data_IF_227485272696
#
_entry.id   IF_227485272696
#
_cell.length_a   1.000
_cell.length_b   1.000
_cell.length_c   1.000
_cell.angle_alpha   90.00
_cell.angle_beta   90.00
_cell.angle_gamma   90.00
#
_symmetry.space_group_name_H-M   'P 1'
#
loop_
_entity.id
_entity.type
_entity.pdbx_description
1 polymer ?
#
# COMPACT_ATOMS: atom_id res chain seq x y z
N UNK A 1 53.74 -24.91 55.00
CA UNK A 1 52.46 -24.33 54.21
C UNK A 1 52.67 -24.27 52.99
N UNK A 2 51.64 -25.39 52.55
CA UNK A 2 51.29 -25.77 51.35
C UNK A 2 50.20 -24.79 50.31
N UNK A 3 50.64 -23.61 49.41
CA UNK A 3 49.97 -23.27 48.54
C UNK A 3 48.94 -23.99 48.00
N UNK A 4 47.62 -24.08 47.56
CA UNK A 4 46.64 -25.15 46.61
C UNK A 4 46.30 -23.85 45.63
N UNK A 5 46.18 -24.29 44.52
CA UNK A 5 45.92 -22.80 43.45
C UNK A 5 44.82 -23.38 43.24
N UNK A 6 43.55 -22.52 43.16
CA UNK A 6 42.14 -22.32 43.00
C UNK A 6 41.67 -22.62 41.49
N UNK A 7 41.71 -23.55 40.97
CA UNK A 7 41.30 -23.72 39.25
C UNK A 7 39.58 -23.13 39.67
N UNK A 8 39.44 -21.92 38.67
CA UNK A 8 38.10 -21.39 38.19
C UNK A 8 38.15 -21.95 37.34
N UNK A 9 37.02 -22.70 37.07
CA UNK A 9 36.21 -23.51 35.55
C UNK A 9 35.37 -22.15 35.62
N UNK A 10 35.90 -21.52 34.63
CA UNK A 10 34.45 -20.77 34.04
C UNK A 10 33.77 -21.79 32.89
N UNK A 11 32.75 -21.93 33.00
CA UNK A 11 31.65 -22.92 32.26
C UNK A 11 31.05 -21.51 31.68
N UNK A 12 31.58 -21.71 30.00
CA UNK A 12 30.88 -21.25 29.11
C UNK A 12 29.90 -21.74 28.54
N UNK A 13 28.73 -21.38 28.89
CA UNK A 13 27.13 -21.68 28.66
C UNK A 13 26.75 -20.88 27.11
N UNK A 14 27.13 -21.47 26.36
CA UNK A 14 27.22 -21.24 24.94
C UNK A 14 25.32 -20.88 24.63
N UNK A 15 24.96 -20.13 24.59
CA UNK A 15 23.59 -19.34 24.52
C UNK A 15 23.59 -19.74 22.96
N UNK A 16 22.72 -21.22 23.15
CA UNK A 16 22.39 -21.62 21.22
C UNK A 16 21.26 -20.49 20.83
N UNK A 17 21.50 -19.72 20.36
CA UNK A 17 20.25 -18.72 19.73
C UNK A 17 19.74 -19.72 18.15
N UNK A 18 18.77 -20.18 18.28
CA UNK A 18 18.26 -20.54 17.20
C UNK A 18 18.52 -19.40 16.08
N UNK A 19 18.93 -19.61 14.93
CA UNK A 19 18.40 -18.25 13.82
C UNK A 19 17.24 -19.38 13.39
N UNK A 20 16.10 -18.98 13.30
CA UNK A 20 15.05 -18.64 12.81
C UNK A 20 15.60 -18.45 11.03
N UNK A 21 15.26 -19.64 10.40
CA UNK A 21 15.33 -19.53 9.15
C UNK A 21 13.97 -18.45 8.40
N UNK A 22 13.39 -17.68 8.32
CA UNK A 22 12.27 -17.26 7.32
C UNK A 22 12.42 -17.89 6.21
N UNK A 23 11.17 -19.11 6.57
CA UNK A 23 10.61 -19.63 5.33
C UNK A 23 10.19 -19.33 4.52
N UNK A 24 10.46 -19.17 2.69
CA UNK A 24 9.72 -18.74 1.78
C UNK A 24 8.56 -20.07 1.62
N UNK A 25 7.60 -19.63 1.36
CA UNK A 25 6.43 -20.30 1.01
C UNK A 25 6.03 -19.86 -0.49
N UNK A 26 6.20 -20.84 -1.29
CA UNK A 26 5.49 -20.39 -2.61
C UNK A 26 4.47 -21.59 -3.72
N UNK A 27 3.16 -20.76 -3.36
CA UNK A 27 2.47 -21.61 -3.79
C UNK A 27 1.58 -21.28 -5.18
N UNK A 28 0.95 -22.18 -6.09
CA UNK A 28 0.82 -22.57 -7.37
C UNK A 28 -0.52 -22.90 -7.18
N UNK A 29 -2.11 -22.62 -8.21
CA UNK A 29 -2.93 -23.35 -8.11
C UNK A 29 -4.26 -22.36 -8.53
N UNK A 30 -5.34 -22.93 -8.47
CA UNK A 30 -6.72 -22.56 -8.46
C UNK A 30 -7.26 -21.56 -7.49
N UNK A 31 -6.81 -22.41 -6.74
CA UNK A 31 -7.22 -21.40 -5.15
C UNK A 31 -6.58 -21.75 -4.43
N UNK A 32 -5.91 -20.26 -3.99
CA UNK A 32 -4.32 -20.47 -2.92
C UNK A 32 -5.00 -19.35 -1.66
N UNK A 33 -4.90 -20.25 -0.51
CA UNK A 33 -5.73 -19.83 0.61
C UNK A 33 -4.01 -19.24 1.57
N UNK A 34 -4.11 -18.71 2.92
CA UNK A 34 -3.70 -18.97 3.79
C UNK A 34 -4.48 -18.68 4.83
N UNK A 35 -4.90 -19.43 5.75
CA UNK A 35 -5.84 -19.09 6.99
C UNK A 35 -5.39 -18.42 8.16
N UNK A 36 -6.47 -18.30 8.64
CA UNK A 36 -6.21 -17.36 10.00
C UNK A 36 -5.68 -17.65 11.11
N UNK A 37 -5.59 -19.01 10.91
CA UNK A 37 -4.85 -19.79 12.20
C UNK A 37 -3.58 -20.04 11.68
N UNK A 38 -3.10 -19.66 10.56
CA UNK A 38 -2.04 -19.62 9.90
C UNK A 38 -0.97 -18.39 9.90
N UNK A 39 0.42 -18.68 9.94
CA UNK A 39 1.27 -17.51 10.24
C UNK A 39 2.30 -18.15 8.96
N UNK A 40 2.74 -17.04 7.48
CA UNK A 40 4.03 -17.21 7.03
C UNK A 40 5.70 -16.58 7.25
N UNK A 41 6.10 -17.20 7.99
CA UNK A 41 7.47 -16.36 8.66
C UNK A 41 8.14 -15.72 7.60
N UNK A 42 8.37 -16.23 6.87
CA UNK A 42 9.48 -15.36 5.28
C UNK A 42 8.63 -14.89 4.43
N UNK A 43 8.82 -14.84 3.07
CA UNK A 43 8.38 -14.19 2.29
C UNK A 43 7.10 -14.98 1.34
N UNK A 44 5.97 -14.55 1.01
CA UNK A 44 4.77 -15.48 0.47
C UNK A 44 4.91 -15.47 -1.03
N UNK A 45 5.18 -16.22 -1.79
CA UNK A 45 4.38 -16.15 -3.45
C UNK A 45 3.75 -16.98 -4.05
N UNK A 46 2.58 -16.62 -4.47
CA UNK A 46 1.87 -17.09 -5.16
C UNK A 46 1.62 -16.71 -6.59
N UNK A 47 0.87 -18.06 -7.54
CA UNK A 47 0.15 -17.49 -8.87
C UNK A 47 -0.74 -18.68 -8.90
N UNK A 48 -2.25 -18.11 -8.94
CA UNK A 48 -3.14 -18.43 -9.60
C UNK A 48 -4.51 -17.94 -10.01
N UNK A 49 -5.66 -18.62 -9.75
CA UNK A 49 -7.14 -17.83 -9.97
C UNK A 49 -7.50 -16.82 -8.92
N UNK A 50 -7.03 -17.02 -7.93
CA UNK A 50 -7.59 -16.49 -6.48
C UNK A 50 -6.38 -16.99 -5.43
N UNK A 51 -6.30 -15.65 -4.79
CA UNK A 51 -5.54 -15.80 -3.80
C UNK A 51 -5.90 -15.17 -2.76
N UNK A 52 -6.41 -15.91 -1.76
CA UNK A 52 -6.89 -15.20 -0.38
C UNK A 52 -6.03 -15.42 0.90
N UNK A 53 -5.50 -14.44 1.48
CA UNK A 53 -4.78 -14.20 2.51
C UNK A 53 -5.30 -13.65 3.69
N UNK A 54 -5.80 -14.63 4.47
CA UNK A 54 -6.40 -14.06 6.09
C UNK A 54 -5.29 -14.60 7.27
N UNK A 55 -3.87 -15.27 7.15
CA UNK A 55 -3.06 -15.43 7.77
C UNK A 55 -2.01 -14.13 7.64
N UNK A 56 -1.41 -14.28 8.92
CA UNK A 56 -0.43 -12.93 9.12
C UNK A 56 0.82 -13.42 7.74
N UNK A 57 1.75 -12.75 7.32
CA UNK A 57 2.93 -12.76 6.75
C UNK A 57 3.93 -11.99 7.22
N UNK A 58 4.64 -12.28 7.77
CA UNK A 58 6.02 -11.42 8.28
C UNK A 58 7.07 -11.40 7.07
N UNK A 59 7.10 -11.58 6.30
CA UNK A 59 8.33 -11.36 4.92
C UNK A 59 7.12 -10.52 3.94
N UNK A 60 7.83 -10.39 2.70
CA UNK A 60 7.10 -9.66 1.64
C UNK A 60 5.79 -10.66 0.81
N UNK A 61 4.59 -9.95 0.31
CA UNK A 61 4.04 -10.81 -0.30
C UNK A 61 4.06 -10.63 -2.08
N UNK A 62 4.20 -11.96 -2.71
CA UNK A 62 4.47 -11.36 -4.48
C UNK A 62 3.47 -12.18 -4.63
N UNK A 63 2.23 -11.93 -5.18
CA UNK A 63 0.92 -12.42 -5.46
C UNK A 63 0.84 -12.13 -7.36
N UNK A 64 0.30 -13.05 -7.99
CA UNK A 64 -0.28 -12.89 -9.42
C UNK A 64 -1.45 -13.62 -9.58
N UNK A 65 -2.43 -12.88 -9.67
CA UNK A 65 -4.22 -13.93 -9.73
C UNK A 65 -4.86 -13.00 -10.33
N UNK A 66 -6.04 -13.65 -10.97
CA UNK A 66 -7.42 -12.87 -11.25
C UNK A 66 -8.13 -12.02 -10.38
N UNK A 67 -7.89 -12.90 -9.15
CA UNK A 67 -8.24 -11.81 -7.58
C UNK A 67 -7.86 -12.45 -6.47
N UNK A 68 -7.18 -10.97 -5.81
CA UNK A 68 -6.13 -11.24 -4.99
C UNK A 68 -6.91 -10.01 -3.24
N UNK A 69 -7.16 -11.50 -2.48
CA UNK A 69 -7.48 -10.44 -0.99
C UNK A 69 -6.52 -10.38 -0.18
N UNK A 70 -6.03 -9.61 0.14
CA UNK A 70 -5.40 -9.78 1.95
C UNK A 70 -5.95 -9.12 3.09
N UNK A 71 -6.61 -10.09 3.39
CA UNK A 71 -6.97 -9.81 4.88
C UNK A 71 -6.69 -9.79 6.11
N UNK A 72 -5.26 -10.30 5.92
CA UNK A 72 -4.01 -9.98 7.04
C UNK A 72 -3.24 -9.61 7.65
N UNK A 73 -2.32 -8.74 7.99
CA UNK A 73 -1.00 -8.08 8.25
C UNK A 73 -0.09 -8.56 7.85
N UNK A 74 0.57 -7.77 6.53
CA UNK A 74 1.81 -8.10 6.15
C UNK A 74 2.71 -6.89 6.82
N UNK A 75 3.90 -7.58 7.26
CA UNK A 75 5.15 -7.04 8.09
C UNK A 75 6.01 -6.56 6.75
N UNK A 76 6.10 -6.58 5.99
CA UNK A 76 6.77 -6.15 4.75
C UNK A 76 6.29 -5.28 3.50
N UNK A 77 6.70 -5.68 2.25
CA UNK A 77 6.28 -5.34 0.94
C UNK A 77 5.32 -6.26 0.52
N UNK A 78 4.08 -5.49 -0.30
CA UNK A 78 2.94 -5.94 -1.01
C UNK A 78 3.30 -5.76 -2.92
N UNK A 79 3.64 -6.69 -3.49
CA UNK A 79 3.72 -6.75 -4.93
C UNK A 79 2.44 -7.39 -5.38
N UNK A 80 1.54 -6.80 -6.08
CA UNK A 80 0.05 -7.91 -6.87
C UNK A 80 0.09 -6.72 -8.49
N UNK A 81 -0.45 -8.52 -8.62
CA UNK A 81 -0.62 -8.06 -10.20
C UNK A 81 -2.07 -9.04 -10.01
N UNK A 82 -3.22 -8.31 -10.37
CA UNK A 82 -4.81 -8.98 -10.52
C UNK A 82 -5.16 -8.20 -11.24
N UNK A 83 -6.74 -9.03 -11.66
CA UNK A 83 -7.85 -8.28 -12.10
C UNK A 83 -8.87 -7.40 -11.28
N UNK A 84 -8.81 -7.82 -10.21
CA UNK A 84 -9.29 -7.52 -9.11
C UNK A 84 -8.17 -7.78 -7.31
N UNK A 85 -8.00 -6.51 -6.96
CA UNK A 85 -7.15 -6.49 -5.52
C UNK A 85 -8.16 -5.73 -4.58
N UNK A 86 -8.29 -6.43 -3.50
CA UNK A 86 -8.04 -5.88 -2.37
C UNK A 86 -7.08 -5.84 -1.17
N UNK A 87 -6.37 -4.73 -0.71
CA UNK A 87 -5.55 -4.64 0.75
C UNK A 87 -6.77 -4.51 1.37
N UNK A 88 -7.52 -5.29 2.70
CA UNK A 88 -8.07 -5.33 3.66
C UNK A 88 -7.49 -5.09 5.18
N UNK A 89 -6.22 -5.14 5.20
CA UNK A 89 -5.34 -5.25 6.39
C UNK A 89 -4.04 -4.47 5.91
N UNK A 90 -3.22 -4.03 7.70
CA UNK A 90 -2.48 -3.56 7.69
C UNK A 90 -1.06 -3.98 6.56
N UNK A 91 -0.38 -2.92 6.04
CA UNK A 91 0.75 -3.40 5.57
C UNK A 91 1.78 -2.18 5.89
N UNK A 92 2.60 -3.30 6.82
CA UNK A 92 4.09 -1.85 7.32
C UNK A 92 4.89 -1.50 6.21
N UNK A 93 5.38 -1.80 4.98
CA UNK A 93 6.24 -1.39 4.33
C UNK A 93 4.91 -0.73 3.00
N UNK A 94 5.62 -0.72 1.58
CA UNK A 94 5.13 -0.16 0.65
C UNK A 94 4.19 -1.66 -0.61
N UNK A 95 3.33 -0.79 -1.24
CA UNK A 95 2.53 -1.44 -1.84
C UNK A 95 2.40 -1.09 -3.28
N UNK A 96 2.46 -2.05 -3.95
CA UNK A 96 2.53 -1.57 -5.21
C UNK A 96 1.80 -2.70 -5.93
N UNK A 97 0.81 -2.17 -6.56
CA UNK A 97 -0.27 -2.86 -7.39
C UNK A 97 -0.64 -2.91 -8.88
N UNK A 98 -0.93 -3.67 -9.55
CA UNK A 98 -1.05 -3.37 -11.21
C UNK A 98 -2.21 -4.30 -11.15
N UNK A 99 -3.62 -3.80 -11.26
CA UNK A 99 -4.87 -4.49 -11.79
C UNK A 99 -6.17 -3.42 -12.41
N UNK A 100 -7.03 -4.44 -12.23
CA UNK A 100 -8.07 -3.89 -13.01
C UNK A 100 -8.97 -2.88 -12.29
N UNK A 101 -9.37 -3.76 -11.36
CA UNK A 101 -10.37 -2.69 -10.13
C UNK A 101 -9.22 -3.08 -8.75
N UNK A 102 -9.04 -1.53 -8.20
CA UNK A 102 -7.91 -1.73 -7.08
C UNK A 102 -8.69 -1.46 -5.91
N UNK A 103 -8.77 -1.82 -4.46
CA UNK A 103 -8.96 -1.10 -3.29
C UNK A 103 -8.24 -1.29 -2.20
N UNK A 104 -7.92 0.21 -1.46
CA UNK A 104 -6.83 0.34 -0.35
C UNK A 104 -8.13 0.48 0.69
N UNK A 105 -8.11 -0.86 2.37
CA UNK A 105 -9.28 -0.14 3.04
C UNK A 105 -8.45 0.02 3.88
N UNK A 106 -6.79 -0.20 4.49
CA UNK A 106 -6.18 -0.46 5.88
C UNK A 106 -5.38 0.67 5.92
N UNK A 107 -4.52 0.38 6.46
CA UNK A 107 -3.07 1.30 7.00
C UNK A 107 -1.89 0.78 6.06
N UNK A 108 -1.17 1.64 5.27
CA UNK A 108 -0.33 1.25 4.79
C UNK A 108 0.48 2.27 5.08
N UNK A 109 2.02 1.60 5.77
CA UNK A 109 3.21 2.76 6.50
C UNK A 109 4.05 3.01 5.64
N UNK A 110 4.02 2.63 4.54
CA UNK A 110 4.76 3.04 3.19
C UNK A 110 4.10 4.06 2.51
N UNK A 111 4.48 3.91 0.86
CA UNK A 111 3.99 4.25 0.51
C UNK A 111 2.97 3.76 -1.13
N UNK A 112 2.17 3.79 -1.80
CA UNK A 112 1.56 3.04 -2.97
C UNK A 112 1.62 3.77 -4.15
N UNK A 113 2.23 2.58 -4.61
CA UNK A 113 2.30 2.79 -6.20
C UNK A 113 1.03 1.75 -6.99
N UNK A 114 0.46 2.83 -7.43
CA UNK A 114 -0.40 2.01 -8.48
C UNK A 114 -1.14 2.01 -9.79
N UNK A 115 -0.79 1.04 -10.57
CA UNK A 115 -1.54 0.90 -11.84
C UNK A 115 -3.31 0.18 -12.16
N UNK A 116 -4.41 0.97 -12.18
CA UNK A 116 -5.22 0.22 -12.10
C UNK A 116 -6.51 0.61 -13.29
N UNK A 117 -7.19 0.68 -13.72
CA UNK A 117 -8.58 0.73 -14.28
C UNK A 117 -9.60 1.81 -13.65
N UNK A 118 -9.58 0.75 -12.22
CA UNK A 118 -10.52 2.04 -10.90
C UNK A 118 -9.40 1.75 -10.17
N UNK A 119 -9.25 2.63 -8.85
CA UNK A 119 -8.42 3.03 -7.65
C UNK A 119 -9.10 3.45 -7.13
N UNK A 120 -9.44 2.62 -5.73
CA UNK A 120 -10.45 3.30 -4.59
C UNK A 120 -9.28 3.05 -3.06
N UNK A 121 -9.41 4.52 -2.69
CA UNK A 121 -8.81 4.33 -1.44
C UNK A 121 -10.11 4.74 -0.20
N UNK A 122 -10.01 3.71 0.41
CA UNK A 122 -11.52 3.86 1.64
C UNK A 122 -11.14 4.61 2.20
N UNK A 123 -11.89 4.89 2.77
CA UNK A 123 -11.82 6.27 4.43
C UNK A 123 -11.90 5.78 5.31
N UNK A 124 -11.40 4.26 5.63
CA UNK A 124 -10.52 3.26 6.36
C UNK A 124 -9.71 3.62 6.58
N UNK A 125 -8.97 4.15 5.46
CA UNK A 125 -7.34 3.76 4.82
C UNK A 125 -6.72 5.10 5.48
N UNK A 126 -5.44 4.36 5.93
CA UNK A 126 -4.35 5.64 5.96
C UNK A 126 -2.97 5.12 5.67
N UNK A 127 -2.51 6.00 4.33
CA UNK A 127 -0.96 5.68 4.15
C UNK A 127 -0.39 6.88 4.48
N UNK A 128 1.10 6.53 5.11
CA UNK A 128 1.97 7.55 5.92
C UNK A 128 2.35 8.39 4.72
N UNK A 129 2.87 7.08 3.90
CA UNK A 129 3.79 7.99 2.28
C UNK A 129 2.65 8.59 1.50
N UNK A 130 3.65 8.61 0.37
CA UNK A 130 3.44 9.07 -1.46
C UNK A 130 1.92 8.15 -1.94
N UNK A 131 1.63 8.47 -2.43
CA UNK A 131 0.66 7.59 -3.31
C UNK A 131 1.32 7.74 -4.87
N UNK A 132 1.51 7.09 -5.57
CA UNK A 132 1.72 7.34 -6.99
C UNK A 132 1.12 6.36 -8.13
N UNK A 133 -0.09 7.17 -8.34
CA UNK A 133 -1.52 6.38 -9.61
C UNK A 133 -1.58 6.69 -10.66
N UNK A 134 -1.26 6.07 -11.73
CA UNK A 134 -2.11 5.71 -13.07
C UNK A 134 -3.40 4.98 -12.96
N UNK A 135 -4.44 5.54 -13.57
CA UNK A 135 -5.68 5.19 -13.55
C UNK A 135 -6.71 5.85 -14.45
N UNK A 136 -7.75 5.13 -14.29
CA UNK A 136 -8.57 5.26 -15.69
C UNK A 136 -9.74 6.32 -14.56
N UNK A 137 -9.68 5.79 -13.23
CA UNK A 137 -10.65 6.27 -12.62
C UNK A 137 -10.07 6.22 -10.98
N UNK A 138 -9.80 7.10 -10.20
CA UNK A 138 -9.12 7.15 -8.82
C UNK A 138 -10.45 7.99 -7.80
N UNK A 139 -10.48 7.37 -6.67
CA UNK A 139 -11.23 8.05 -5.71
C UNK A 139 -10.75 7.65 -4.41
N UNK A 140 -10.51 8.98 -3.69
CA UNK A 140 -9.84 9.01 -2.63
C UNK A 140 -10.98 9.61 -1.05
N UNK A 141 -10.66 8.42 -0.66
CA UNK A 141 -11.50 9.32 0.66
C UNK A 141 -10.79 9.05 1.56
N UNK A 142 -9.60 8.12 2.22
CA UNK A 142 -8.95 8.16 2.91
C UNK A 142 -8.02 8.93 3.35
N UNK A 143 -7.17 8.69 3.96
CA UNK A 143 -5.91 9.80 5.06
C UNK A 143 -4.92 9.40 3.69
N UNK A 144 -4.45 10.18 3.20
CA UNK A 144 -2.80 9.97 2.42
C UNK A 144 -1.94 11.14 2.87
N UNK A 145 -0.65 10.48 4.03
CA UNK A 145 0.11 12.32 5.27
C UNK A 145 1.19 12.46 3.53
N UNK A 146 1.36 11.69 3.29
CA UNK A 146 2.44 12.11 2.25
C UNK A 146 1.69 12.96 0.31
N UNK A 147 2.37 13.36 -0.36
CA UNK A 147 1.77 13.49 -1.66
C UNK A 147 0.78 12.35 -2.64
N UNK A 148 -0.17 13.14 -3.46
CA UNK A 148 -0.31 11.81 -4.55
C UNK A 148 -0.40 12.90 -5.61
N UNK A 149 0.56 11.68 -6.39
CA UNK A 149 0.92 11.98 -7.97
C UNK A 149 0.62 11.07 -9.22
N UNK A 150 0.37 11.55 -10.46
CA UNK A 150 0.29 10.36 -11.13
C UNK A 150 -0.42 11.14 -12.55
N UNK A 151 -0.65 10.53 -13.02
CA UNK A 151 -2.14 10.56 -14.11
C UNK A 151 -3.49 9.57 -14.31
N UNK A 152 -4.06 10.29 -14.56
CA UNK A 152 -5.59 9.32 -14.60
C UNK A 152 -6.15 10.54 -15.32
N UNK A 153 -7.65 9.73 -16.18
CA UNK A 153 -8.69 10.47 -15.96
C UNK A 153 -9.48 11.25 -15.80
N UNK A 154 -10.29 10.48 -14.47
CA UNK A 154 -10.62 10.96 -13.80
C UNK A 154 -10.27 10.68 -12.18
N UNK A 155 -10.42 11.80 -11.32
CA UNK A 155 -10.01 11.85 -10.03
C UNK A 155 -10.95 12.74 -9.35
N UNK A 156 -10.97 11.62 -7.98
CA UNK A 156 -12.00 12.51 -6.72
C UNK A 156 -11.47 12.72 -5.96
N UNK A 157 -10.79 13.61 -4.82
CA UNK A 157 -10.55 13.63 -3.42
C UNK A 157 -11.54 14.35 -2.92
N UNK A 158 -12.14 13.18 -1.89
CA UNK A 158 -12.85 13.27 -0.51
C UNK A 158 -12.49 12.80 0.50
N UNK A 159 -10.68 12.93 1.02
CA UNK A 159 -10.19 12.64 1.78
C UNK A 159 -9.49 14.24 2.38
N UNK A 160 -8.58 13.13 3.68
CA UNK A 160 -7.31 14.49 3.46
C UNK A 160 -5.84 13.73 2.80
N UNK A 161 -5.35 14.61 2.47
CA UNK A 161 -3.89 14.36 1.16
C UNK A 161 -2.98 15.50 1.73
N UNK A 162 -1.81 15.20 1.48
CA UNK A 162 -0.60 16.36 1.57
C UNK A 162 -1.01 17.37 0.32
N UNK A 163 0.24 17.04 -0.81
CA UNK A 163 -0.12 18.10 -2.12
C UNK A 163 -0.70 16.84 -3.40
N UNK A 164 -1.09 17.96 -3.91
CA UNK A 164 -1.70 17.46 -5.63
C UNK A 164 -0.91 17.20 -6.61
N UNK A 165 -0.50 16.67 -7.49
CA UNK A 165 0.21 17.13 -8.53
C UNK A 165 -0.36 15.85 -10.00
N UNK A 166 -1.08 16.11 -10.45
CA UNK A 166 -2.22 14.99 -11.55
C UNK A 166 -2.15 15.75 -12.71
N UNK A 167 -1.66 15.00 -13.98
CA UNK A 167 -2.38 14.71 -15.00
C UNK A 167 -3.82 14.47 -15.48
N UNK A 168 -4.75 15.18 -15.41
CA UNK A 168 -5.85 14.54 -15.44
C UNK A 168 -7.07 15.16 -16.29
N UNK A 169 -7.74 14.29 -16.93
CA UNK A 169 -9.19 15.22 -17.38
C UNK A 169 -10.11 15.59 -16.94
N UNK A 170 -10.20 15.05 -15.91
CA UNK A 170 -11.30 15.61 -14.86
C UNK A 170 -10.97 15.91 -13.13
N UNK A 171 -10.82 16.70 -12.57
CA UNK A 171 -10.27 16.73 -11.24
C UNK A 171 -11.44 17.16 -10.01
N UNK A 172 -12.24 16.61 -9.08
CA UNK A 172 -13.44 16.92 -8.20
C UNK A 172 -12.22 17.01 -6.54
N UNK A 173 -12.80 17.96 -6.17
CA UNK A 173 -12.38 18.05 -4.79
C UNK A 173 -13.93 18.16 -4.13
N UNK A 174 -14.24 17.19 -3.57
CA UNK A 174 -15.73 16.80 -3.11
C UNK A 174 -15.74 17.67 -1.42
N UNK A 175 -16.54 17.36 -0.43
CA UNK A 175 -17.12 18.29 0.34
C UNK A 175 -16.10 18.13 1.90
N UNK A 176 -15.60 16.68 1.68
CA UNK A 176 -14.56 16.64 2.62
C UNK A 176 -13.23 16.60 2.65
N UNK A 177 -12.85 16.82 1.49
CA UNK A 177 -11.79 17.23 0.66
C UNK A 177 -10.92 17.98 1.84
N UNK A 178 -9.89 17.78 1.85
CA UNK A 178 -8.47 18.61 2.94
C UNK A 178 -7.32 18.76 2.05
N UNK A 179 -6.55 19.25 1.62
CA UNK A 179 -5.64 19.04 0.72
C UNK A 179 -4.59 20.00 1.92
N UNK A 180 -3.85 19.68 2.20
CA UNK A 180 -2.40 20.66 3.44
C UNK A 180 -1.65 21.14 2.21
N UNK A 181 -1.65 20.59 1.70
CA UNK A 181 -0.35 21.24 0.51
C UNK A 181 -0.85 21.92 -1.01
N UNK A 182 0.05 22.39 -1.78
CA UNK A 182 -0.57 22.41 -3.18
C UNK A 182 -1.51 21.86 -3.82
N UNK A 183 -2.20 22.15 -5.14
CA UNK A 183 -2.83 21.55 -5.64
C UNK A 183 -2.07 21.76 -7.24
N UNK A 184 -1.39 21.02 -7.81
CA UNK A 184 -0.79 21.63 -9.15
C UNK A 184 -1.58 20.22 -10.36
N UNK A 185 -2.30 20.86 -11.09
CA UNK A 185 -3.12 20.11 -12.27
C UNK A 185 -2.88 20.34 -13.80
N UNK A 186 -2.19 19.63 -14.49
CA UNK A 186 -2.33 19.42 -15.78
C UNK A 186 -3.90 19.03 -16.55
N UNK A 187 -4.47 19.70 -16.98
CA UNK A 187 -6.07 19.17 -17.55
C UNK A 187 -6.34 20.19 -18.74
N UNK A 188 -7.38 20.53 -19.34
CA UNK A 188 -8.31 20.85 -20.67
C UNK A 188 -9.53 21.58 -19.91
N UNK A 189 -10.12 20.69 -18.15
CA UNK A 189 -10.74 21.36 -17.74
C UNK A 189 -10.55 21.86 -16.42
N UNK A 190 -11.25 22.61 -15.87
CA UNK A 190 -11.47 23.53 -14.33
C UNK A 190 -11.67 22.65 -13.19
N UNK A 191 -10.68 22.39 -12.23
CA UNK A 191 -11.35 21.74 -11.37
C UNK A 191 -12.52 22.34 -10.74
N UNK A 192 -12.98 20.66 -10.57
CA UNK A 192 -14.37 21.54 -9.31
C UNK A 192 -14.17 21.44 -7.59
N UNK A 193 -14.50 22.42 -7.45
CA UNK A 193 -14.64 22.07 -5.67
C UNK A 193 -15.54 21.90 -5.19
N UNK A 194 -16.15 21.70 -4.36
CA UNK A 194 -17.29 21.68 -3.91
C UNK A 194 -17.22 22.49 -2.56
N UNK A 195 -18.41 23.45 -2.00
CA UNK A 195 -17.89 24.31 -1.25
C UNK A 195 -17.26 23.98 0.25
N UNK A 196 -17.22 22.23 0.84
CA UNK A 196 -16.33 22.23 2.00
C UNK A 196 -15.34 21.71 1.67
N UNK A 197 -14.77 21.78 0.73
CA UNK A 197 -13.46 21.56 0.27
C UNK A 197 -12.16 22.51 1.13
N UNK A 198 -11.06 22.01 1.22
CA UNK A 198 -10.05 23.01 1.69
C UNK A 198 -9.16 22.42 0.94
N UNK A 199 -8.27 23.78 0.90
CA UNK A 199 -6.45 24.02 0.15
C UNK A 199 -5.97 24.72 0.71
N UNK A 200 -5.53 24.52 1.90
CA UNK A 200 -4.36 25.20 2.75
C UNK A 200 -3.25 26.15 1.35
N UNK A 201 -2.92 25.40 0.52
CA UNK A 201 -1.96 26.06 -0.20
C UNK A 201 -2.53 26.44 -1.55
N UNK A 202 -1.60 26.16 -2.74
CA UNK A 202 -2.19 27.45 -4.25
C UNK A 202 -2.38 26.35 -5.04
N UNK A 203 -3.66 26.60 -6.01
CA UNK A 203 -4.26 25.48 -6.79
C UNK A 203 -3.58 26.53 -8.34
N UNK A 204 -2.99 25.50 -8.77
CA UNK A 204 -2.00 26.12 -10.10
C UNK A 204 -2.96 25.17 -10.87
N UNK A 205 -3.25 25.84 -12.20
CA UNK A 205 -3.73 25.05 -13.33
C UNK A 205 -2.66 24.84 -14.74
N UNK A 206 -2.12 24.12 -15.24
CA UNK A 206 -1.60 23.90 -16.26
C UNK A 206 -2.24 23.62 -17.43
N UNK A 207 -1.95 24.07 -18.93
CA UNK A 207 -2.69 23.50 -19.66
C UNK A 207 -1.70 22.31 -20.84
N UNK A 208 -2.64 21.28 -21.36
CA UNK A 208 -2.02 20.48 -21.99
C UNK A 208 -1.48 21.28 -23.16
N UNK A 209 -0.11 20.86 -23.01
CA UNK A 209 0.72 21.25 -24.61
C UNK A 209 0.49 20.31 -25.46
N UNK A 210 -0.69 20.25 -26.52
CA UNK A 210 -0.70 19.28 -27.49
C UNK A 210 0.63 19.80 -28.85
N UNK A 211 1.81 19.13 -28.34
CA UNK A 211 2.44 18.86 -29.56
C UNK A 211 2.21 18.16 -30.78
#
# INVERSE_FOLDING_TARGET
MKFVPAFIIIALFGVYVPTAKAETVVRTGEAISIADDQRVEGNFYALGSTVSLSGAVAGDVVAAAGTVSINAPIEHDVLVLGGTVGVNATVTEDVRIIGGDVTIADHVAGSVFVVGGRVSILSTATIEGDVLLVAGEAVIEGVVKGDVLGVAERVRVDGAIGALDMKVVGLTLGDRAIVTGDVAYTSQTDIVRAPGAQVAGTITKSDLVTT
#
